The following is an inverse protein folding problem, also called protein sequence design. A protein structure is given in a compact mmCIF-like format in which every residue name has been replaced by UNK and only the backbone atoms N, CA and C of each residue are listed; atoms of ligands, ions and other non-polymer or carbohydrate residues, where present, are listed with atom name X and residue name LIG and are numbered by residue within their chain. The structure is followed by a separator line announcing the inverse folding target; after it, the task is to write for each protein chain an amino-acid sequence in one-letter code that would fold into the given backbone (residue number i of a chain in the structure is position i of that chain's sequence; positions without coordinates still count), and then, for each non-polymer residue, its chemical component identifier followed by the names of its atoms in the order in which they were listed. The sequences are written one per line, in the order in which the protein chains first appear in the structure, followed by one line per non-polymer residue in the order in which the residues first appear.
data_IF_486214902466
#
_entry.id   IF_486214902466
#
_cell.length_a   1.000
_cell.length_b   1.000
_cell.length_c   1.000
_cell.angle_alpha   90.00
_cell.angle_beta   90.00
_cell.angle_gamma   90.00
#
_symmetry.space_group_name_H-M   'P 1'
#
loop_
_entity.id
_entity.type
_entity.pdbx_description
1 polymer ?
#
# COMPACT_ATOMS: atom_id res chain seq x y z
N UNK A 1 32.56 9.78 72.34
CA UNK A 1 33.44 8.62 72.62
C UNK A 1 33.38 7.78 71.38
N UNK A 2 34.68 7.27 71.14
CA UNK A 2 35.14 6.29 70.27
C UNK A 2 34.35 5.78 68.51
N UNK A 3 35.46 6.51 67.97
CA UNK A 3 35.51 5.78 66.28
C UNK A 3 35.68 4.44 66.74
N UNK A 4 35.22 3.77 65.04
CA UNK A 4 35.63 2.65 65.17
C UNK A 4 35.61 2.20 63.23
N UNK A 5 37.08 2.26 63.12
CA UNK A 5 37.65 2.25 61.16
C UNK A 5 36.98 0.90 60.78
N UNK A 6 36.18 0.53 59.77
CA UNK A 6 36.43 -0.75 59.38
C UNK A 6 36.74 -0.55 57.55
N UNK A 7 37.78 -1.32 57.52
CA UNK A 7 38.94 -1.22 56.58
C UNK A 7 38.73 -2.37 56.02
N UNK A 8 38.01 -1.91 54.62
CA UNK A 8 37.35 -3.63 53.84
C UNK A 8 38.29 -3.46 52.40
N UNK A 9 39.41 -4.13 51.83
CA UNK A 9 39.68 -4.82 51.24
C UNK A 9 39.01 -4.58 49.94
N UNK A 10 39.66 -3.70 48.82
CA UNK A 10 39.80 -3.60 47.65
C UNK A 10 40.18 -5.36 47.14
N UNK A 11 38.87 -5.79 46.16
CA UNK A 11 39.58 -7.01 45.45
C UNK A 11 39.47 -6.21 43.67
N UNK A 12 40.52 -6.46 43.13
CA UNK A 12 40.73 -6.80 41.66
C UNK A 12 41.02 -7.76 41.00
N UNK A 13 39.76 -7.74 40.40
CA UNK A 13 39.22 -8.87 39.57
C UNK A 13 39.46 -8.86 38.42
N UNK A 14 40.63 -8.73 37.75
CA UNK A 14 40.83 -9.12 35.94
C UNK A 14 40.09 -9.71 35.88
N UNK A 15 39.16 -9.73 35.11
CA UNK A 15 38.52 -10.86 33.95
C UNK A 15 39.06 -10.05 32.25
N UNK A 16 40.10 -10.98 32.22
CA UNK A 16 39.99 -11.20 30.74
C UNK A 16 39.15 -11.56 29.53
N UNK A 17 37.93 -10.76 29.60
CA UNK A 17 36.46 -11.11 28.43
C UNK A 17 37.64 -11.31 27.04
N UNK A 18 37.57 -12.86 26.87
CA UNK A 18 37.62 -12.73 25.51
C UNK A 18 36.74 -12.02 24.78
N UNK A 19 36.30 -11.38 24.24
CA UNK A 19 35.59 -10.94 23.45
C UNK A 19 35.26 -12.24 22.13
N UNK A 20 34.67 -12.47 21.40
CA UNK A 20 34.41 -13.30 20.56
C UNK A 20 34.32 -12.61 19.27
N UNK A 21 35.35 -13.20 18.53
CA UNK A 21 35.72 -12.68 17.27
C UNK A 21 34.34 -13.01 16.41
N UNK A 22 33.59 -11.70 16.04
CA UNK A 22 33.17 -11.61 15.21
C UNK A 22 33.20 -12.17 13.99
N UNK A 23 33.49 -13.55 13.56
CA UNK A 23 33.15 -14.10 12.44
C UNK A 23 32.38 -12.95 11.29
N UNK A 24 33.19 -12.09 10.75
CA UNK A 24 32.70 -11.57 9.52
C UNK A 24 31.82 -12.71 8.51
N UNK A 25 30.39 -12.98 8.67
CA UNK A 25 29.94 -13.29 7.81
C UNK A 25 29.36 -12.17 6.86
N UNK A 26 30.19 -12.45 5.83
CA UNK A 26 29.64 -11.44 4.30
C UNK A 26 28.14 -11.78 4.51
N UNK A 27 27.07 -10.95 3.94
CA UNK A 27 25.89 -11.26 4.08
C UNK A 27 26.22 -12.17 2.62
N UNK A 28 24.99 -13.08 2.94
CA UNK A 28 24.77 -14.62 1.58
C UNK A 28 24.13 -13.86 0.73
N UNK A 29 24.61 -12.44 -0.97
CA UNK A 29 23.36 -12.18 -1.18
C UNK A 29 22.51 -13.75 -2.19
N UNK A 30 21.22 -13.29 -1.73
CA UNK A 30 19.93 -14.48 -2.36
C UNK A 30 19.67 -13.46 -3.79
N UNK A 31 19.48 -14.28 -4.17
CA UNK A 31 18.84 -14.48 -6.19
C UNK A 31 17.70 -15.17 -5.87
N UNK A 32 16.83 -14.46 -6.60
CA UNK A 32 15.57 -15.46 -7.05
C UNK A 32 15.51 -16.12 -8.05
N UNK A 33 15.51 -17.91 -8.19
CA UNK A 33 15.49 -18.65 -9.34
C UNK A 33 14.07 -19.41 -9.56
N UNK A 34 13.70 -19.70 -10.57
CA UNK A 34 12.65 -20.35 -11.30
C UNK A 34 13.04 -21.95 -11.02
N UNK A 35 12.41 -22.48 -10.29
CA UNK A 35 13.45 -24.30 -9.92
C UNK A 35 11.47 -24.62 -9.79
N UNK A 36 11.33 -25.93 -10.23
CA UNK A 36 10.42 -26.77 -10.25
C UNK A 36 8.56 -25.91 -10.86
N UNK A 37 8.84 -24.85 -11.37
CA UNK A 37 7.20 -24.44 -11.26
C UNK A 37 7.16 -23.48 -9.68
N UNK A 38 8.44 -23.54 -9.08
CA UNK A 38 8.11 -22.29 -8.15
C UNK A 38 9.68 -20.89 -7.97
N UNK A 39 9.04 -19.97 -7.14
CA UNK A 39 10.28 -19.20 -6.85
C UNK A 39 10.79 -19.44 -5.71
N UNK A 40 12.00 -19.35 -6.07
CA UNK A 40 12.79 -20.15 -4.42
C UNK A 40 14.04 -19.15 -4.54
N UNK A 41 14.14 -18.76 -3.23
CA UNK A 41 15.42 -17.79 -3.11
C UNK A 41 17.13 -19.03 -3.05
N UNK A 42 17.45 -18.58 -3.81
CA UNK A 42 18.72 -19.31 -3.67
C UNK A 42 20.14 -18.91 -3.34
N UNK A 43 21.50 -19.52 -2.88
CA UNK A 43 22.46 -18.28 -2.71
C UNK A 43 23.25 -17.71 -4.00
N UNK A 44 23.57 -17.11 -4.35
CA UNK A 44 23.95 -16.52 -5.87
C UNK A 44 24.60 -17.63 -6.39
N UNK A 45 25.29 -18.10 -6.21
CA UNK A 45 26.26 -19.01 -6.68
C UNK A 45 25.92 -20.69 -6.66
N UNK A 46 24.86 -20.90 -6.25
CA UNK A 46 23.72 -21.92 -6.48
C UNK A 46 22.45 -21.57 -7.31
N UNK A 47 21.96 -20.30 -7.72
CA UNK A 47 21.11 -20.24 -8.58
C UNK A 47 21.43 -20.85 -9.95
N UNK A 48 20.34 -21.13 -10.43
CA UNK A 48 20.46 -21.77 -12.41
C UNK A 48 20.52 -20.58 -12.82
N UNK A 49 21.50 -20.09 -13.45
CA UNK A 49 21.60 -19.05 -14.70
C UNK A 49 20.53 -19.18 -15.78
N UNK A 50 20.21 -18.49 -16.27
CA UNK A 50 19.14 -18.57 -17.77
C UNK A 50 20.42 -18.71 -18.74
N UNK A 51 19.97 -20.26 -19.32
CA UNK A 51 20.87 -20.53 -20.62
C UNK A 51 20.33 -19.93 -21.61
N UNK A 52 20.81 -20.14 -22.75
CA UNK A 52 20.22 -19.53 -24.12
C UNK A 52 18.87 -20.55 -24.84
N UNK A 53 19.08 -21.94 -24.23
CA UNK A 53 17.62 -22.99 -23.79
C UNK A 53 16.43 -22.59 -23.07
N UNK A 54 16.56 -21.91 -21.93
CA UNK A 54 15.51 -21.35 -20.95
C UNK A 54 14.91 -20.01 -21.47
N UNK A 55 16.32 -19.38 -22.53
CA UNK A 55 15.27 -18.04 -23.19
C UNK A 55 15.19 -18.61 -24.53
N UNK A 56 14.99 -19.66 -24.90
CA UNK A 56 13.92 -19.98 -26.32
C UNK A 56 13.10 -18.69 -26.26
N UNK A 57 13.41 -17.77 -27.13
CA UNK A 57 12.80 -17.04 -28.31
C UNK A 57 11.77 -17.62 -28.39
N UNK A 58 10.41 -18.16 -28.58
CA UNK A 58 9.34 -18.54 -29.41
C UNK A 58 9.87 -18.01 -30.71
N UNK A 59 10.88 -18.04 -31.57
CA UNK A 59 10.56 -17.55 -32.93
C UNK A 59 9.17 -17.87 -33.46
N UNK A 60 8.11 -17.09 -33.35
CA UNK A 60 6.76 -16.82 -34.04
C UNK A 60 7.91 -16.66 -35.50
N UNK A 61 7.27 -17.73 -36.07
CA UNK A 61 7.76 -17.68 -37.82
C UNK A 61 6.97 -16.46 -38.10
N UNK A 62 7.65 -15.23 -38.70
CA UNK A 62 7.17 -14.53 -39.68
C UNK A 62 6.49 -14.85 -40.42
N UNK A 63 4.67 -15.34 -39.90
CA UNK A 63 3.72 -15.48 -40.56
C UNK A 63 3.19 -14.81 -42.25
N UNK A 64 3.98 -14.92 -43.14
CA UNK A 64 3.41 -14.59 -44.71
C UNK A 64 2.59 -13.47 -44.39
N UNK A 65 2.95 -12.63 -44.68
CA UNK A 65 2.54 -10.72 -45.24
C UNK A 65 1.84 -11.39 -46.29
N UNK A 66 1.21 -12.33 -46.88
CA UNK A 66 0.55 -12.44 -48.12
C UNK A 66 -0.73 -12.66 -48.07
N UNK A 67 -1.98 -11.98 -47.93
CA UNK A 67 -3.21 -12.36 -47.59
C UNK A 67 -3.54 -11.56 -46.71
N UNK A 68 -3.98 -10.08 -46.66
CA UNK A 68 -4.57 -8.80 -46.38
C UNK A 68 -5.68 -7.84 -47.48
N UNK A 69 -5.66 -8.39 -48.58
CA UNK A 69 -6.44 -8.22 -49.41
C UNK A 69 -8.20 -8.47 -49.49
N UNK A 70 -8.33 -9.18 -48.25
CA UNK A 70 -10.00 -9.53 -48.97
C UNK A 70 -10.50 -10.06 -47.76
N UNK A 71 -10.50 -8.92 -46.61
CA UNK A 71 -11.70 -8.90 -45.75
C UNK A 71 -12.56 -7.39 -45.71
N UNK A 72 -13.29 -7.57 -46.38
CA UNK A 72 -14.79 -6.63 -46.58
C UNK A 72 -14.67 -6.33 -45.11
N UNK A 73 -14.37 -5.02 -45.07
CA UNK A 73 -14.57 -3.72 -43.77
C UNK A 73 -15.94 -4.20 -42.75
N UNK A 74 -16.15 -5.15 -42.23
CA UNK A 74 -16.60 -5.43 -40.90
C UNK A 74 -16.84 -3.79 -40.17
N UNK A 75 -16.81 -2.76 -40.41
CA UNK A 75 -17.22 -1.86 -40.08
C UNK A 75 -18.15 -1.40 -38.62
N UNK A 76 -18.14 -3.03 -37.76
CA UNK A 76 -18.73 -2.33 -36.67
C UNK A 76 -17.87 -3.06 -35.45
N UNK A 77 -16.77 -2.06 -35.04
CA UNK A 77 -16.08 -2.50 -33.81
C UNK A 77 -17.17 -1.10 -33.02
N UNK A 78 -18.08 -1.72 -32.61
CA UNK A 78 -18.70 -1.47 -31.19
C UNK A 78 -17.31 -0.23 -30.76
N UNK A 79 -17.40 1.27 -30.44
CA UNK A 79 -16.29 1.84 -29.75
C UNK A 79 -16.76 1.68 -28.28
N UNK A 80 -16.09 0.66 -27.98
CA UNK A 80 -15.79 0.38 -26.78
C UNK A 80 -15.42 1.22 -25.49
N UNK A 81 -16.41 2.15 -25.39
CA UNK A 81 -15.70 3.88 -24.47
C UNK A 81 -15.52 2.54 -23.35
N UNK A 82 -14.44 3.34 -22.64
CA UNK A 82 -13.97 2.58 -21.51
C UNK A 82 -14.72 2.98 -19.97
N UNK A 83 -15.49 1.99 -19.66
CA UNK A 83 -16.13 2.12 -18.54
C UNK A 83 -15.85 3.47 -17.54
N UNK A 84 -16.43 4.61 -17.20
CA UNK A 84 -16.02 5.56 -16.50
C UNK A 84 -15.88 5.57 -15.41
N UNK A 85 -15.02 5.98 -14.34
CA UNK A 85 -15.04 5.92 -13.24
C UNK A 85 -15.43 7.07 -12.13
N UNK A 86 -16.21 7.28 -11.67
CA UNK A 86 -15.96 8.28 -10.83
C UNK A 86 -15.89 8.38 -9.28
N UNK A 87 -15.30 9.05 -8.55
CA UNK A 87 -14.50 8.81 -7.42
C UNK A 87 -15.33 10.00 -6.36
N UNK A 88 -15.52 9.55 -5.39
CA UNK A 88 -16.00 9.85 -3.66
C UNK A 88 -15.07 10.41 -3.15
N UNK A 89 -14.59 11.63 -2.43
CA UNK A 89 -13.64 11.27 -1.14
C UNK A 89 -14.64 11.99 -0.14
N UNK A 90 -14.06 11.27 1.07
CA UNK A 90 -14.52 11.31 2.27
C UNK A 90 -13.14 11.89 2.94
N UNK A 91 -13.08 12.25 4.22
CA UNK A 91 -11.66 12.69 5.03
C UNK A 91 -12.12 12.13 6.48
N UNK A 92 -11.74 11.62 7.35
CA UNK A 92 -11.34 10.92 8.57
C UNK A 92 -10.55 11.59 9.78
N UNK A 93 -10.80 12.36 10.39
CA UNK A 93 -9.35 13.29 11.34
C UNK A 93 -8.86 12.72 12.24
N UNK A 94 -7.89 12.74 12.88
CA UNK A 94 -7.41 12.03 13.56
C UNK A 94 -6.89 12.90 14.98
N UNK A 95 -6.47 12.37 16.29
CA UNK A 95 -5.70 13.38 17.08
C UNK A 95 -4.64 13.16 16.87
N UNK A 96 -3.97 14.09 17.57
CA UNK A 96 -2.58 14.41 17.65
C UNK A 96 -1.58 12.79 18.39
N UNK A 97 -0.73 12.59 17.62
CA UNK A 97 0.12 11.33 18.34
C UNK A 97 -0.69 10.01 17.86
N UNK A 98 -1.85 9.65 17.77
CA UNK A 98 -2.72 8.99 17.76
C UNK A 98 -3.46 8.59 16.85
N UNK A 99 -4.08 6.98 16.54
CA UNK A 99 -4.69 6.28 15.79
C UNK A 99 -5.99 6.02 16.08
N UNK A 100 -6.89 7.36 16.89
CA UNK A 100 -8.16 7.80 17.61
C UNK A 100 -8.74 8.24 16.65
N UNK A 101 -9.90 8.23 15.98
CA UNK A 101 -10.16 9.48 15.14
C UNK A 101 -10.76 10.86 16.41
N UNK A 102 -10.93 11.97 16.01
CA UNK A 102 -11.42 13.36 16.41
C UNK A 102 -13.12 13.14 16.29
N UNK A 103 -13.84 13.89 17.16
CA UNK A 103 -15.00 13.89 17.20
C UNK A 103 -15.73 13.71 15.56
N UNK A 104 -15.14 14.47 15.04
CA UNK A 104 -15.78 14.59 13.17
C UNK A 104 -15.32 13.28 12.38
N UNK A 105 -14.21 12.57 12.56
CA UNK A 105 -13.78 11.65 12.43
C UNK A 105 -14.26 10.64 12.34
N UNK A 106 -15.07 10.66 13.63
CA UNK A 106 -16.26 9.43 14.27
C UNK A 106 -17.44 9.52 13.48
N UNK A 107 -17.74 11.05 13.22
CA UNK A 107 -18.98 10.72 12.00
C UNK A 107 -19.02 10.71 11.15
N UNK A 108 -17.70 11.16 10.18
CA UNK A 108 -17.52 10.42 9.35
C UNK A 108 -17.01 8.91 9.14
N UNK A 109 -16.01 8.21 10.42
CA UNK A 109 -16.16 6.89 9.90
C UNK A 109 -17.19 6.15 10.26
N UNK A 110 -18.72 6.63 10.98
CA UNK A 110 -19.83 5.62 11.13
C UNK A 110 -20.50 5.99 9.79
N UNK A 111 -20.70 7.20 9.20
CA UNK A 111 -21.32 7.22 7.74
C UNK A 111 -20.72 6.51 6.70
N UNK A 112 -19.54 6.31 6.60
CA UNK A 112 -18.77 5.52 5.43
C UNK A 112 -19.34 3.77 5.02
N UNK A 113 -19.63 3.34 5.60
CA UNK A 113 -19.98 1.76 5.29
C UNK A 113 -21.09 1.92 4.47
N UNK A 114 -22.22 3.08 4.72
CA UNK A 114 -23.20 3.08 4.09
C UNK A 114 -22.84 3.23 1.71
N UNK A 115 -22.07 4.28 2.25
CA UNK A 115 -21.44 4.95 1.05
C UNK A 115 -20.86 3.69 0.06
N UNK A 116 -19.66 2.92 0.99
CA UNK A 116 -18.56 2.27 0.98
C UNK A 116 -19.49 0.79 0.26
N UNK A 117 -20.44 0.52 0.35
CA UNK A 117 -20.54 -0.70 -0.11
C UNK A 117 -21.36 -0.78 -1.25
N UNK A 118 -21.26 0.38 -1.87
CA UNK A 118 -21.92 0.71 -3.24
C UNK A 118 -21.01 0.85 -4.18
N UNK A 119 -19.53 1.10 -4.02
CA UNK A 119 -17.89 1.27 -4.23
C UNK A 119 -17.63 -0.08 -4.99
N UNK A 120 -16.91 -0.12 -5.98
CA UNK A 120 -16.22 -0.52 -7.02
C UNK A 120 -14.74 -1.26 -6.10
N UNK A 121 -14.42 -0.18 -5.58
CA UNK A 121 -12.96 -0.04 -4.86
C UNK A 121 -12.98 0.84 -4.17
N UNK A 122 -12.16 0.61 -2.79
CA UNK A 122 -11.77 2.04 -2.00
C UNK A 122 -10.05 1.65 -2.00
N UNK A 123 -9.79 3.17 -1.81
CA UNK A 123 -8.77 3.51 -1.39
C UNK A 123 -8.84 4.33 -0.48
N UNK A 124 -7.59 3.61 0.64
CA UNK A 124 -7.56 4.35 1.65
C UNK A 124 -5.65 5.24 2.02
N UNK A 125 -5.84 6.38 2.21
CA UNK A 125 -4.46 6.96 2.11
C UNK A 125 -4.13 7.67 3.32
N UNK A 126 -3.40 7.25 4.47
CA UNK A 126 -2.85 7.38 6.03
C UNK A 126 -1.93 8.62 5.66
N UNK A 127 -2.23 9.73 6.28
CA UNK A 127 -1.17 11.08 6.33
C UNK A 127 -0.94 10.94 8.12
N UNK A 128 0.45 12.22 8.62
CA UNK A 128 0.14 12.82 9.33
C UNK A 128 0.33 14.30 9.21
N UNK A 129 0.85 15.12 10.17
CA UNK A 129 1.53 15.92 10.54
C UNK A 129 2.88 15.93 10.28
N UNK A 130 3.91 17.27 10.51
CA UNK A 130 5.40 17.04 10.13
C UNK A 130 6.16 17.19 11.42
N UNK A 131 5.29 16.64 12.66
CA UNK A 131 5.96 16.47 13.98
C UNK A 131 6.25 14.96 14.20
N UNK A 132 7.52 14.87 14.52
CA UNK A 132 8.38 13.57 14.55
C UNK A 132 9.36 13.14 13.44
N UNK A 133 9.70 11.86 13.88
CA UNK A 133 10.57 11.15 12.86
C UNK A 133 9.82 10.50 11.64
N UNK A 134 10.26 10.40 10.18
CA UNK A 134 9.76 9.85 9.22
C UNK A 134 9.11 8.19 9.71
N UNK A 135 9.99 7.47 10.18
CA UNK A 135 9.98 6.25 10.73
C UNK A 135 8.54 6.04 11.55
N UNK A 136 7.85 7.27 12.76
CA UNK A 136 7.12 7.17 13.62
C UNK A 136 5.69 7.17 12.78
N UNK A 137 6.20 8.46 11.94
CA UNK A 137 4.53 9.07 11.19
C UNK A 137 4.63 8.18 9.98
N UNK A 138 5.53 7.47 9.10
CA UNK A 138 4.83 6.68 8.21
C UNK A 138 3.96 5.22 9.29
N UNK A 139 4.21 4.75 10.32
CA UNK A 139 3.50 4.04 11.20
C UNK A 139 2.26 4.44 11.65
N UNK A 140 2.47 5.26 12.07
CA UNK A 140 1.10 6.25 12.46
C UNK A 140 -0.08 6.05 11.51
N UNK A 141 0.54 6.48 10.03
CA UNK A 141 -0.10 6.97 8.87
C UNK A 141 -0.54 5.60 8.51
N UNK A 142 0.03 4.83 8.65
CA UNK A 142 -0.80 3.20 8.48
C UNK A 142 -1.48 2.66 9.48
N UNK A 143 -1.08 2.55 10.89
CA UNK A 143 -1.96 2.53 11.65
C UNK A 143 -3.75 3.02 11.61
N UNK A 144 -3.46 4.75 11.53
CA UNK A 144 -4.61 5.14 11.00
C UNK A 144 -5.57 4.69 9.60
N UNK A 145 -4.67 4.13 8.40
CA UNK A 145 -5.97 3.60 7.88
C UNK A 145 -5.97 2.29 7.72
N UNK A 146 -5.00 1.08 8.66
CA UNK A 146 -5.55 0.29 9.25
C UNK A 146 -7.22 0.25 10.38
N UNK A 147 -6.96 1.28 10.84
CA UNK A 147 -7.90 1.36 11.83
C UNK A 147 -9.51 1.67 10.75
N UNK A 148 -9.63 2.57 9.86
CA UNK A 148 -10.58 2.95 9.20
C UNK A 148 -11.01 1.47 8.41
N UNK A 149 -10.05 1.00 7.51
CA UNK A 149 -10.03 -0.43 6.84
C UNK A 149 -10.95 -1.67 7.86
N UNK A 150 -10.25 -1.42 9.12
CA UNK A 150 -10.83 -2.30 9.75
C UNK A 150 -11.98 -2.51 10.61
N UNK A 151 -12.62 -1.47 10.66
CA UNK A 151 -13.96 -0.29 10.64
C UNK A 151 -14.98 -0.77 9.55
N UNK A 152 -14.61 -0.73 8.25
CA UNK A 152 -15.74 -1.10 7.20
C UNK A 152 -15.78 -2.55 6.95
N UNK A 153 -14.38 -3.15 7.17
CA UNK A 153 -14.72 -4.62 7.88
C UNK A 153 -15.24 -5.51 8.85
N UNK A 154 -15.40 -4.46 9.56
CA UNK A 154 -16.66 -5.15 10.63
C UNK A 154 -17.83 -4.54 10.75
N UNK A 155 -17.89 -3.54 9.83
CA UNK A 155 -19.30 -3.37 9.48
C UNK A 155 -20.27 -4.24 8.07
N UNK A 156 -19.34 -5.24 7.61
CA UNK A 156 -19.93 -5.58 6.45
C UNK A 156 -19.41 -5.40 5.08
N UNK A 157 -18.68 -4.16 4.82
CA UNK A 157 -18.04 -3.77 3.77
C UNK A 157 -17.03 -5.40 3.03
N UNK A 158 -17.15 -5.97 1.96
CA UNK A 158 -16.91 -6.68 0.85
C UNK A 158 -16.02 -6.25 0.10
N UNK A 159 -16.04 -5.19 -0.21
CA UNK A 159 -15.43 -4.30 -1.26
C UNK A 159 -13.53 -4.58 -1.06
N UNK A 160 -13.12 -4.48 -2.53
CA UNK A 160 -11.84 -4.49 -2.33
C UNK A 160 -10.90 -3.16 -1.63
N UNK A 161 -10.43 -3.37 -0.48
CA UNK A 161 -9.84 -1.66 -0.22
C UNK A 161 -7.80 -2.03 -0.38
N UNK A 162 -7.39 -1.13 -1.12
CA UNK A 162 -5.96 -0.89 -1.18
C UNK A 162 -5.72 0.36 0.28
N UNK A 163 -4.59 -0.22 0.85
CA UNK A 163 -4.30 0.62 1.81
C UNK A 163 -2.89 1.20 1.27
N UNK A 164 -2.60 3.04 1.41
CA UNK A 164 -1.30 3.69 1.45
C UNK A 164 -1.09 4.11 2.31
N UNK A 165 0.18 4.63 2.81
CA UNK A 165 0.26 5.37 4.16
C UNK A 165 1.74 5.53 3.75
N UNK A 166 1.85 7.37 3.91
CA UNK A 166 3.25 7.95 4.09
C UNK A 166 2.81 8.92 4.57
N UNK A 167 3.62 8.97 5.70
CA UNK A 167 3.92 9.83 6.96
C UNK A 167 3.53 11.53 6.49
N UNK A 168 5.12 11.92 6.55
CA UNK A 168 5.12 13.28 7.13
C UNK A 168 5.04 14.15 5.36
N UNK A 169 4.21 13.49 4.74
CA UNK A 169 3.96 13.97 3.08
C UNK A 169 2.57 14.68 2.81
N UNK A 170 2.66 15.58 1.74
CA UNK A 170 1.33 15.37 1.28
C UNK A 170 0.90 16.47 2.70
N UNK A 171 1.28 17.74 2.61
CA UNK A 171 0.17 18.06 3.82
C UNK A 171 -1.16 18.60 3.01
N UNK A 172 -2.15 18.82 3.74
CA UNK A 172 -3.33 19.17 3.89
C UNK A 172 -3.49 20.93 3.43
N UNK A 173 -2.07 21.42 3.95
CA UNK A 173 -1.72 23.02 4.17
C UNK A 173 -0.44 23.00 4.20
N UNK A 174 0.49 23.91 3.67
CA UNK A 174 1.27 24.55 3.83
C UNK A 174 1.99 24.76 4.75
N UNK A 175 1.46 25.66 5.54
CA UNK A 175 1.06 26.52 7.22
C UNK A 175 1.62 25.11 7.75
N UNK A 176 2.53 25.81 9.16
CA UNK A 176 3.06 25.36 10.13
C UNK A 176 2.20 25.53 11.79
N UNK A 177 1.07 26.19 11.47
CA UNK A 177 0.14 26.15 12.52
C UNK A 177 -0.83 24.95 12.70
N UNK A 178 -0.96 24.94 14.62
CA UNK A 178 -1.73 23.94 15.04
C UNK A 178 -3.05 23.51 14.01
N UNK A 179 -3.62 24.29 13.08
CA UNK A 179 -4.60 24.10 12.83
C UNK A 179 -4.80 23.92 11.16
N UNK A 180 -3.69 24.17 10.70
CA UNK A 180 -2.76 23.22 9.23
C UNK A 180 -2.46 21.45 9.46
N UNK A 181 -1.80 21.86 11.10
CA UNK A 181 -1.46 19.92 11.33
C UNK A 181 -2.35 19.44 11.97
N UNK A 182 -3.85 19.91 11.72
CA UNK A 182 -5.04 19.07 12.51
C UNK A 182 -5.78 18.79 10.96
N UNK A 183 -5.51 19.33 10.28
CA UNK A 183 -6.07 19.00 8.94
C UNK A 183 -5.18 17.93 7.88
N UNK A 184 -3.60 17.73 8.72
CA UNK A 184 -2.74 16.88 7.97
C UNK A 184 -3.12 15.25 8.58
N UNK A 185 -3.41 15.21 9.92
CA UNK A 185 -3.67 14.40 10.82
C UNK A 185 -4.97 13.68 10.00
N UNK A 186 -4.79 13.11 9.17
CA UNK A 186 -5.85 12.59 8.62
C UNK A 186 -5.83 10.79 7.38
N UNK A 187 -6.40 10.35 7.11
CA UNK A 187 -7.32 9.51 6.44
C UNK A 187 -7.87 10.10 4.97
N UNK A 188 -7.47 9.95 4.02
CA UNK A 188 -7.87 10.06 2.83
C UNK A 188 -8.91 8.86 2.28
N UNK A 189 -9.89 8.73 2.07
CA UNK A 189 -11.02 7.63 1.39
C UNK A 189 -11.83 8.34 0.28
N UNK A 190 -11.07 7.50 -0.62
CA UNK A 190 -11.73 7.30 -2.40
C UNK A 190 -12.28 5.99 -2.27
N UNK A 191 -13.58 6.12 -2.70
CA UNK A 191 -14.67 5.41 -2.74
C UNK A 191 -14.90 5.77 -4.62
N UNK A 192 -14.25 4.33 -5.58
CA UNK A 192 -14.09 4.23 -6.82
C UNK A 192 -15.70 3.65 -7.31
N UNK A 193 -16.55 4.14 -8.14
CA UNK A 193 -17.90 4.06 -8.57
C UNK A 193 -17.28 3.59 -10.36
N UNK A 194 -17.86 2.41 -10.44
CA UNK A 194 -17.77 2.33 -11.91
C UNK A 194 -19.69 2.99 -12.57
N UNK A 195 -19.52 3.27 -13.40
CA UNK A 195 -20.59 4.13 -13.85
C UNK A 195 -21.08 3.02 -15.87
N UNK A 196 -21.67 2.42 -15.25
CA UNK A 196 -22.14 1.70 -16.68
C UNK A 196 -22.89 2.56 -17.49
N UNK A 197 -21.96 3.09 -18.62
CA UNK A 197 -22.22 4.15 -19.87
C UNK A 197 -23.98 3.50 -19.91
N UNK A 198 -25.01 4.60 -19.97
CA UNK A 198 -26.04 4.12 -20.47
C UNK A 198 -26.23 4.06 -21.94
N UNK A 199 -25.58 3.64 -22.62
CA UNK A 199 -25.62 3.78 -23.93
C UNK A 199 -26.08 2.70 -24.94
N UNK A 200 -26.95 2.10 -24.35
CA UNK A 200 -27.61 0.94 -25.10
C UNK A 200 -28.96 0.77 -24.73
N UNK A 201 -29.94 1.49 -23.97
CA UNK A 201 -31.07 1.00 -23.91
C UNK A 201 -31.65 1.45 -25.07
N UNK A 202 -31.38 1.48 -26.79
CA UNK A 202 -32.25 2.23 -27.83
C UNK A 202 -33.99 2.38 -27.69
N UNK A 203 -34.04 3.33 -27.49
CA UNK A 203 -35.33 4.12 -27.60
C UNK A 203 -35.57 3.65 -28.93
N UNK A 204 -36.83 2.60 -28.48
CA UNK A 204 -37.85 1.96 -29.11
C UNK A 204 -38.91 2.70 -29.51
N UNK A 205 -39.23 3.93 -29.90
CA UNK A 205 -40.69 4.62 -30.08
C UNK A 205 -40.73 4.92 -31.35
N UNK A 206 -41.91 3.60 -31.36
CA UNK A 206 -42.86 2.98 -32.48
C UNK A 206 -43.29 4.05 -33.30
N UNK A 207 -43.34 3.29 -34.37
CA UNK A 207 -44.09 3.86 -35.69
C UNK A 207 -45.16 3.83 -35.41
N UNK A 208 -46.21 4.24 -35.63
CA UNK A 208 -47.64 4.56 -35.70
C UNK A 208 -48.19 5.65 -37.20
#
# INVERSE_FOLDING_TARGET
MRALVSMGMVMLMSGCANAPELANHDPVRHAIGWINRQFLACPETECPSPTRKTLAIVDIPARSQKTLDSVKAVDAVAKVTPPQETVEKRTVYFQFGKAVPTPQGLKTIFDLPAVAKAATRIELDGRTDDIGSKAVNDRLARQRAEHVRDWLLREGVKVPIVLSAEGACCFADSDKTERARQRSRRVEVRLVHRVLGRDAVGNKQGAQ
#
